data_IF_637350946885
#
_entry.id   IF_637350946885
#
_cell.length_a   1.000
_cell.length_b   1.000
_cell.length_c   1.000
_cell.angle_alpha   90.00
_cell.angle_beta   90.00
_cell.angle_gamma   90.00
#
_symmetry.space_group_name_H-M   'P 1'
#
loop_
_entity.id
_entity.type
_entity.pdbx_description
1 polymer ?
#
# COMPACT_ATOMS: atom_id res chain seq x y z
N UNK A 1 3.37 -12.98 14.09
CA UNK A 1 2.88 -13.60 12.51
C UNK A 1 1.75 -12.24 12.67
N UNK A 2 0.70 -12.43 13.54
CA UNK A 2 -0.65 -11.75 13.27
C UNK A 2 0.13 -9.96 13.41
N UNK A 3 0.61 -10.02 13.51
CA UNK A 3 1.43 -7.74 13.51
C UNK A 3 2.02 -7.70 12.19
N UNK A 4 2.64 -8.70 11.78
CA UNK A 4 2.63 -8.29 10.13
C UNK A 4 1.97 -8.64 9.32
N UNK A 5 0.83 -9.40 9.40
CA UNK A 5 0.04 -9.76 8.97
C UNK A 5 -1.16 -8.75 8.45
N UNK A 6 -1.73 -7.91 9.63
CA UNK A 6 -1.99 -6.97 9.56
C UNK A 6 -1.71 -5.37 8.89
N UNK A 7 0.19 -5.06 9.29
CA UNK A 7 0.53 -4.07 8.50
C UNK A 7 0.61 -4.36 7.11
N UNK A 8 0.84 -5.60 6.47
CA UNK A 8 0.45 -5.61 5.09
C UNK A 8 -0.56 -6.00 4.46
N UNK A 9 -1.57 -6.18 5.35
CA UNK A 9 -2.92 -5.81 4.90
C UNK A 9 -3.66 -4.51 4.76
N UNK A 10 -2.97 -3.94 5.63
CA UNK A 10 -3.22 -2.20 5.60
C UNK A 10 -2.24 -1.68 4.41
N UNK A 11 -1.07 -1.65 4.39
CA UNK A 11 -0.39 -1.20 3.25
C UNK A 11 -0.92 -1.80 1.52
N UNK A 12 -1.25 -2.87 1.66
CA UNK A 12 -1.91 -3.20 0.41
C UNK A 12 -4.25 -2.52 0.30
N UNK A 13 -4.46 -2.50 1.53
CA UNK A 13 -5.50 -1.56 1.30
C UNK A 13 -4.91 0.14 0.80
N UNK A 14 -4.08 0.89 1.17
CA UNK A 14 -3.80 1.77 1.02
C UNK A 14 -3.32 1.86 -0.76
N UNK A 15 -2.45 0.63 -0.67
CA UNK A 15 -2.35 0.91 -2.95
C UNK A 15 -3.35 0.37 -3.36
N UNK A 16 -4.59 -0.22 -2.90
CA UNK A 16 -5.86 -0.64 -3.55
C UNK A 16 -6.24 0.46 -4.07
N UNK A 17 -6.50 1.14 -2.87
CA UNK A 17 -7.18 2.45 -2.65
C UNK A 17 -7.02 3.30 -3.86
N UNK A 18 -5.39 3.67 -4.34
CA UNK A 18 -4.74 4.53 -5.10
C UNK A 18 -4.85 3.85 -6.41
N UNK A 19 -4.78 2.82 -6.60
CA UNK A 19 -4.20 1.64 -7.63
C UNK A 19 -5.23 0.44 -8.05
N UNK A 20 -5.81 0.92 -7.24
CA UNK A 20 -7.32 -0.95 -7.48
C UNK A 20 -8.49 -0.04 -8.57
N UNK A 21 -8.86 -0.68 -8.98
CA UNK A 21 -10.42 -0.67 -10.00
C UNK A 21 -11.03 -0.62 -9.20
N UNK A 22 -11.71 0.60 -9.22
CA UNK A 22 -13.35 1.10 -8.20
C UNK A 22 -14.21 0.06 -8.45
N UNK A 23 -14.42 -0.60 -9.49
CA UNK A 23 -15.36 -1.71 -10.12
C UNK A 23 -15.12 -2.86 -9.23
N UNK A 24 -13.86 -3.35 -8.93
CA UNK A 24 -13.57 -4.69 -8.20
C UNK A 24 -13.32 -4.24 -6.79
N UNK A 25 -12.31 -2.91 -5.95
CA UNK A 25 -12.64 -2.34 -4.81
C UNK A 25 -14.04 -2.09 -4.27
N UNK A 26 -14.64 -1.78 -5.16
CA UNK A 26 -16.37 -1.12 -4.64
C UNK A 26 -16.47 -0.13 -3.83
N UNK A 27 -15.11 0.57 -4.03
CA UNK A 27 -14.95 1.91 -3.94
C UNK A 27 -14.52 3.04 -4.48
N UNK A 28 -14.25 4.33 -4.71
CA UNK A 28 -13.66 5.19 -5.03
C UNK A 28 -12.75 5.87 -3.78
N UNK A 29 -11.43 5.09 -3.85
CA UNK A 29 -10.22 5.15 -3.45
C UNK A 29 -10.11 6.94 -3.25
N UNK A 30 -10.24 7.02 -1.57
CA UNK A 30 -10.05 8.80 -1.13
C UNK A 30 -8.63 9.43 -0.21
N UNK A 31 -7.60 8.55 -0.52
CA UNK A 31 -6.68 8.95 0.39
C UNK A 31 -6.13 10.04 0.22
N UNK A 32 -5.96 10.00 -1.43
CA UNK A 32 -4.72 11.69 -1.72
C UNK A 32 -5.80 12.49 -1.11
N UNK A 33 -7.06 12.67 -1.09
CA UNK A 33 -7.98 13.78 -1.11
C UNK A 33 -8.48 13.76 0.53
N UNK A 34 -8.21 13.25 1.05
CA UNK A 34 -8.43 12.93 2.75
C UNK A 34 -7.45 13.26 3.29
N UNK A 35 -6.14 13.65 2.88
CA UNK A 35 -4.86 13.71 2.92
C UNK A 35 -4.17 12.54 4.06
N UNK A 36 -4.79 11.19 4.01
CA UNK A 36 -4.00 10.11 5.05
C UNK A 36 -3.00 10.41 4.99
N UNK A 37 -2.29 9.65 5.87
CA UNK A 37 -0.73 8.95 6.25
C UNK A 37 -0.95 7.68 5.33
N UNK A 38 -1.16 7.47 4.25
CA UNK A 38 -1.17 6.40 3.65
C UNK A 38 0.42 5.76 3.30
N UNK A 39 0.96 4.87 3.19
CA UNK A 39 2.12 3.87 2.98
C UNK A 39 2.48 4.98 1.25
N UNK A 40 1.98 5.31 0.99
CA UNK A 40 1.93 5.66 -0.53
C UNK A 40 2.52 7.20 -0.40
N UNK A 41 1.92 7.78 0.69
CA UNK A 41 2.55 9.12 0.33
C UNK A 41 4.30 8.84 1.32
N UNK A 42 4.21 8.15 2.16
CA UNK A 42 5.67 8.40 2.99
C UNK A 42 6.21 7.55 2.20
N UNK A 43 6.35 6.67 1.75
CA UNK A 43 7.08 5.88 0.43
C UNK A 43 7.20 6.95 -0.89
N UNK A 44 6.63 8.16 -1.53
CA UNK A 44 6.73 8.54 -2.26
C UNK A 44 7.89 10.06 -1.29
N UNK A 45 7.53 10.20 -0.43
CA UNK A 45 8.33 11.42 0.61
C UNK A 45 9.79 11.10 0.49
N UNK A 46 9.68 9.78 0.53
CA UNK A 46 11.37 8.79 1.22
C UNK A 46 12.00 8.97 -0.34
N UNK A 47 11.30 9.02 -1.33
CA UNK A 47 12.17 8.94 -2.44
C UNK A 47 12.17 10.04 -3.60
N UNK A 48 11.39 11.26 -3.11
CA UNK A 48 10.82 12.52 -3.63
C UNK A 48 12.49 13.05 -3.95
N UNK A 49 12.83 13.88 -4.39
CA UNK A 49 13.57 15.24 -4.37
C UNK A 49 12.93 16.41 -4.09
N UNK A 50 13.52 17.66 -3.75
CA UNK A 50 13.20 18.71 -3.09
C UNK A 50 11.55 19.20 -3.90
N UNK A 51 11.74 19.15 -5.15
CA UNK A 51 10.67 19.57 -6.37
C UNK A 51 9.72 18.69 -6.28
N UNK A 52 9.66 17.20 -6.18
CA UNK A 52 8.43 16.52 -6.09
C UNK A 52 7.75 16.42 -5.20
N UNK A 53 9.14 16.48 -3.55
CA UNK A 53 7.97 17.19 -2.80
C UNK A 53 7.29 18.38 -2.50
N UNK A 54 7.84 19.39 -2.90
CA UNK A 54 6.89 20.62 -3.15
C UNK A 54 5.80 20.33 -3.79
N UNK A 55 5.45 19.34 -5.37
CA UNK A 55 4.10 19.05 -5.28
C UNK A 55 3.44 18.34 -4.93
N UNK A 56 3.72 17.51 -3.91
CA UNK A 56 3.31 16.60 -3.16
C UNK A 56 2.76 17.47 -1.74
N UNK A 57 3.37 18.46 -1.57
CA UNK A 57 2.95 19.66 -0.48
C UNK A 57 1.68 20.55 -0.88
N UNK A 58 1.71 20.81 -2.40
CA UNK A 58 1.00 21.84 -3.08
C UNK A 58 -0.06 21.05 -3.49
N UNK A 59 -0.48 19.77 -3.89
CA UNK A 59 -1.45 19.03 -4.52
C UNK A 59 -2.22 18.14 -3.14
N UNK A 60 -1.39 17.35 -2.27
CA UNK A 60 -1.29 16.55 -1.41
C UNK A 60 -2.80 16.89 -0.51
N UNK A 61 -3.99 16.37 -0.14
CA UNK A 61 -4.96 16.62 0.62
C UNK A 61 -5.96 17.54 -0.18
N UNK A 62 -5.72 17.88 -1.44
CA UNK A 62 -6.78 18.72 -2.06
C UNK A 62 -8.06 17.90 -3.35
N UNK A 63 -9.44 18.02 -2.84
CA UNK A 63 -10.10 17.02 -3.69
C UNK A 63 -10.29 17.30 -5.20
N UNK A 64 -9.76 18.33 -5.59
CA UNK A 64 -9.92 18.79 -7.03
C UNK A 64 -8.59 17.35 -7.93
N UNK A 65 -9.64 17.52 -8.87
CA UNK A 65 -9.32 16.22 -10.27
C UNK A 65 -7.97 16.07 -10.48
N UNK A 66 -7.48 17.38 -10.98
CA UNK A 66 -5.81 18.39 -11.15
C UNK A 66 -4.97 17.69 -10.16
N UNK A 67 -5.43 18.13 -9.11
CA UNK A 67 -4.18 17.71 -7.70
C UNK A 67 -4.11 16.14 -7.43
N UNK A 68 -5.11 15.45 -7.47
CA UNK A 68 -5.62 13.84 -7.80
C UNK A 68 -4.52 13.41 -8.65
N UNK A 69 -4.74 14.00 -9.88
CA UNK A 69 -3.82 13.05 -10.68
C UNK A 69 -2.57 13.68 -11.20
N UNK A 70 -2.35 14.85 -10.43
CA UNK A 70 -0.47 15.29 -10.48
C UNK A 70 -0.11 14.61 -9.35
N UNK A 71 -0.55 14.07 -7.95
CA UNK A 71 -0.04 13.39 -7.58
C UNK A 71 -0.22 11.81 -7.67
N UNK A 72 -0.80 11.46 -8.64
CA UNK A 72 -0.53 9.93 -8.82
C UNK A 72 0.38 10.02 -9.87
N UNK A 73 0.50 11.02 -10.63
CA UNK A 73 1.25 11.38 -12.00
C UNK A 73 2.97 10.87 -11.09
N UNK A 74 2.81 11.59 -10.32
CA UNK A 74 4.17 11.68 -9.14
C UNK A 74 4.48 10.16 -8.38
N UNK A 75 3.64 9.47 -8.55
CA UNK A 75 3.86 8.04 -7.91
C UNK A 75 4.24 7.42 -8.75
N UNK A 76 3.74 7.40 -9.73
CA UNK A 76 4.49 6.55 -11.59
C UNK A 76 6.01 6.64 -11.16
N UNK A 77 6.43 8.32 -11.37
CA UNK A 77 7.66 8.48 -11.16
C UNK A 77 8.15 8.40 -10.63
N UNK A 78 8.31 8.15 -9.52
CA UNK A 78 8.68 7.95 -8.68
C UNK A 78 8.81 5.92 -7.94
N UNK A 79 8.24 5.15 -8.93
CA UNK A 79 7.96 3.95 -8.55
C UNK A 79 7.94 3.37 -7.91
N UNK A 80 6.54 4.50 -7.33
CA UNK A 80 5.52 3.74 -5.96
C UNK A 80 5.36 2.35 -6.16
N UNK A 81 4.97 1.99 -7.70
CA UNK A 81 4.18 0.46 -7.37
C UNK A 81 5.21 -0.57 -7.54
N UNK A 82 6.16 -0.33 -8.29
CA UNK A 82 7.27 -1.18 -7.92
C UNK A 82 8.30 -1.28 -6.90
N UNK A 83 8.14 -0.24 -5.60
CA UNK A 83 8.27 -0.33 -4.34
C UNK A 83 7.29 -0.91 -3.91
N UNK A 84 6.09 -1.29 -3.45
CA UNK A 84 5.08 -2.05 -3.21
C UNK A 84 4.90 -3.02 -3.63
N UNK A 85 5.71 -3.41 -4.89
CA UNK A 85 5.90 -5.02 -4.90
C UNK A 85 6.91 -5.58 -4.42
N UNK A 86 7.65 -5.07 -4.23
CA UNK A 86 8.99 -5.85 -3.54
C UNK A 86 8.64 -5.63 -1.81
N UNK A 87 8.02 -4.72 -1.84
CA UNK A 87 7.38 -4.96 -0.16
C UNK A 87 6.71 -6.13 -0.11
N UNK A 88 5.52 -6.36 -1.26
CA UNK A 88 4.38 -7.42 -0.73
C UNK A 88 5.37 -8.28 -0.80
N UNK A 89 6.39 -8.46 -1.77
CA UNK A 89 6.90 -9.94 -1.86
C UNK A 89 7.70 -10.23 -0.64
N UNK A 90 8.46 -9.28 -0.34
CA UNK A 90 9.41 -9.25 1.27
C UNK A 90 8.42 -9.12 2.12
N UNK A 91 7.19 -9.11 2.42
CA UNK A 91 6.33 -9.45 3.68
C UNK A 91 6.07 -10.67 3.96
N UNK A 92 5.55 -11.06 2.49
CA UNK A 92 4.99 -12.69 2.70
C UNK A 92 6.36 -13.60 2.90
N UNK A 93 7.71 -13.70 2.28
CA UNK A 93 8.58 -14.37 3.02
C UNK A 93 8.76 -14.13 4.09
N UNK A 94 9.03 -12.95 5.10
CA UNK A 94 8.90 -12.80 6.72
C UNK A 94 7.68 -13.54 7.42
N UNK A 95 6.48 -13.28 6.74
CA UNK A 95 5.40 -13.54 7.11
C UNK A 95 5.32 -15.16 7.34
N UNK A 96 5.66 -15.82 5.91
CA UNK A 96 6.05 -17.43 5.99
C UNK A 96 7.28 -17.28 7.00
N UNK A 97 8.17 -17.02 7.14
CA UNK A 97 9.31 -17.34 8.04
C UNK A 97 8.93 -17.08 9.74
N UNK A 98 8.01 -16.38 9.64
CA UNK A 98 7.55 -16.13 10.93
C UNK A 98 6.54 -17.13 11.66
N UNK A 99 5.43 -17.76 10.48
CA UNK A 99 4.48 -18.99 10.72
C UNK A 99 5.55 -20.18 10.76
N UNK A 100 6.44 -20.56 9.89
CA UNK A 100 7.36 -21.62 10.31
C UNK A 100 7.81 -21.48 11.75
N UNK A 101 8.15 -20.69 12.44
CA UNK A 101 9.11 -20.82 13.42
C UNK A 101 7.86 -20.50 14.46
N UNK A 102 6.67 -20.19 14.75
CA UNK A 102 5.41 -20.60 15.59
C UNK A 102 5.42 -21.65 15.59
N UNK A 103 5.14 -21.98 16.97
CA UNK A 103 5.38 -23.28 17.98
C UNK A 103 3.64 -23.62 18.55
N UNK A 104 3.13 -22.66 18.62
CA UNK A 104 2.03 -22.57 19.45
C UNK A 104 0.62 -22.91 18.67
N UNK A 105 0.50 -21.93 17.87
CA UNK A 105 -0.73 -21.33 17.17
C UNK A 105 -0.54 -22.38 15.74
N UNK A 106 -2.01 -22.40 15.45
CA UNK A 106 -1.78 -23.90 14.23
C UNK A 106 -1.38 -22.87 12.61
N UNK A 107 -0.57 -23.72 12.26
CA UNK A 107 -0.04 -23.15 11.24
C UNK A 107 -0.75 -23.02 9.92
N UNK A 108 -1.47 -24.15 9.71
CA UNK A 108 -2.40 -24.29 8.80
C UNK A 108 -3.28 -22.83 8.58
N UNK A 109 -4.07 -22.42 9.47
CA UNK A 109 -4.64 -21.48 9.87
C UNK A 109 -4.22 -19.80 9.06
N UNK A 110 -3.05 -19.31 9.58
CA UNK A 110 -2.29 -18.64 9.50
C UNK A 110 -2.27 -18.59 7.73
N UNK A 111 -1.25 -19.46 7.14
CA UNK A 111 -0.91 -19.99 5.81
C UNK A 111 -2.49 -19.90 4.60
N UNK A 112 -3.48 -20.14 5.09
CA UNK A 112 -4.92 -20.28 4.84
C UNK A 112 -5.08 -18.50 4.98
N UNK A 113 -5.39 -17.88 5.89
CA UNK A 113 -5.44 -16.33 5.83
C UNK A 113 -4.27 -15.68 5.13
N UNK A 114 -2.94 -15.83 5.02
CA UNK A 114 -2.01 -15.59 4.29
C UNK A 114 -2.54 -15.86 2.57
N UNK A 115 -2.49 -16.67 2.38
CA UNK A 115 -3.18 -17.01 1.35
C UNK A 115 -4.36 -16.17 0.69
N UNK A 116 -5.34 -15.41 1.59
CA UNK A 116 -6.41 -14.83 1.11
C UNK A 116 -6.26 -13.56 1.31
N UNK A 117 -5.14 -12.86 1.53
CA UNK A 117 -4.73 -11.48 1.41
C UNK A 117 -3.47 -11.27 0.61
N UNK A 118 -2.81 -12.29 0.16
CA UNK A 118 -1.69 -12.18 -0.89
C UNK A 118 -2.07 -11.82 -2.34
N UNK A 119 -1.54 -10.79 -2.50
CA UNK A 119 -2.01 -10.25 -3.90
C UNK A 119 -3.39 -9.67 -4.03
N UNK A 120 -4.08 -9.67 -3.03
CA UNK A 120 -5.95 -9.84 -2.97
C UNK A 120 -6.29 -8.63 -4.33
N UNK A 121 -6.73 -8.68 -5.39
CA UNK A 121 -7.31 -7.75 -6.23
C UNK A 121 -8.73 -7.36 -5.45
N UNK A 122 -8.77 -7.58 -4.43
CA UNK A 122 -10.14 -7.24 -3.54
C UNK A 122 -9.94 -7.52 -1.98
#
# INVERSE_FOLDING_TARGET
VVTGMGEYFQVQDDFLDCYGDPEVIGKIGTDIEDSKCSWLVVTALKRANPEQKAVLQEHYGKSSKDSVAKVKALYVELDVKGAFEAYEQKSYEDITGLINQEKVLPHGLFLFLLKKIYRRSK
#
